data_IF_727853020254
#
_entry.id   IF_727853020254
#
_cell.length_a   1.000
_cell.length_b   1.000
_cell.length_c   1.000
_cell.angle_alpha   90.00
_cell.angle_beta   90.00
_cell.angle_gamma   90.00
#
_symmetry.space_group_name_H-M   'P 1'
#
loop_
_entity.id
_entity.type
_entity.pdbx_description
1 polymer ?
#
# COMPACT_ATOMS: atom_id res chain seq x y z
N UNK A 1 -3.61 -7.18 6.08
CA UNK A 1 -3.40 -7.39 7.88
C UNK A 1 -2.09 -6.92 8.25
N UNK A 2 -1.53 -8.69 8.82
CA UNK A 2 -0.04 -9.01 9.28
C UNK A 2 1.19 -7.79 8.67
N UNK A 3 1.09 -8.13 7.17
CA UNK A 3 2.44 -7.31 6.43
C UNK A 3 2.15 -5.60 6.89
N UNK A 4 1.53 -5.34 6.99
CA UNK A 4 1.54 -3.62 7.75
C UNK A 4 1.26 -3.72 8.92
N UNK A 5 0.81 -4.41 9.40
CA UNK A 5 1.73 -4.57 11.46
C UNK A 5 2.74 -4.42 11.34
N UNK A 6 3.62 -5.19 10.81
CA UNK A 6 5.11 -5.36 10.62
C UNK A 6 5.61 -3.87 10.37
N UNK A 7 5.11 -3.76 8.82
CA UNK A 7 5.28 -2.22 8.55
C UNK A 7 5.49 -0.69 9.43
N UNK A 8 4.41 -0.82 9.95
CA UNK A 8 4.35 0.19 11.12
C UNK A 8 5.06 0.28 11.90
N UNK A 9 4.69 -1.17 12.77
CA UNK A 9 5.73 -1.02 13.69
C UNK A 9 7.47 -1.21 13.85
N UNK A 10 7.91 -1.75 12.45
CA UNK A 10 9.21 -1.43 11.71
C UNK A 10 9.59 0.02 11.45
N UNK A 11 9.01 0.64 10.79
CA UNK A 11 8.88 1.98 10.86
C UNK A 11 8.87 2.82 11.99
N UNK A 12 8.15 2.83 12.92
CA UNK A 12 7.97 3.81 14.42
C UNK A 12 9.62 3.31 15.22
N UNK A 13 9.85 1.57 15.15
CA UNK A 13 11.13 1.44 16.53
C UNK A 13 12.28 2.01 15.58
N UNK A 14 12.23 1.96 14.30
CA UNK A 14 13.22 2.44 13.36
C UNK A 14 14.05 4.01 13.76
N UNK A 15 12.88 4.51 14.00
CA UNK A 15 12.91 5.74 14.13
C UNK A 15 13.22 5.97 15.97
N UNK A 16 13.15 5.14 16.55
CA UNK A 16 13.43 5.15 18.00
C UNK A 16 15.14 5.07 17.72
N UNK A 17 15.62 3.54 16.89
CA UNK A 17 16.68 3.27 17.28
C UNK A 17 17.54 4.32 16.49
N UNK A 18 17.49 5.02 15.73
CA UNK A 18 18.08 5.98 15.06
C UNK A 18 18.18 7.53 15.75
N UNK A 19 17.38 7.49 16.81
CA UNK A 19 17.66 8.98 18.24
C UNK A 19 16.31 9.91 17.20
N UNK A 20 15.40 10.05 16.41
CA UNK A 20 14.41 10.48 16.13
C UNK A 20 13.18 10.32 16.77
N UNK A 21 13.00 10.25 17.74
CA UNK A 21 12.31 10.15 18.73
C UNK A 21 10.47 10.61 18.91
N UNK A 22 10.99 11.71 17.98
CA UNK A 22 9.66 12.68 17.61
C UNK A 22 8.60 12.53 17.02
N UNK A 23 9.04 10.94 16.04
CA UNK A 23 8.68 10.86 14.56
C UNK A 23 7.80 9.93 15.46
N UNK A 24 6.27 9.86 15.50
CA UNK A 24 5.47 9.11 16.10
C UNK A 24 3.99 8.89 15.44
N UNK A 25 3.95 10.36 14.71
CA UNK A 25 2.62 9.94 13.85
C UNK A 25 2.52 9.61 12.26
N UNK A 26 1.76 8.91 12.23
CA UNK A 26 1.18 8.40 10.61
C UNK A 26 0.27 9.41 9.89
N UNK A 27 0.75 9.13 8.20
CA UNK A 27 -0.45 9.65 7.58
C UNK A 27 -0.97 8.35 6.87
N UNK A 28 -2.48 8.40 6.63
CA UNK A 28 -3.17 7.42 5.60
C UNK A 28 -4.33 8.56 5.14
N UNK A 29 -4.25 7.56 3.52
CA UNK A 29 -5.59 8.02 2.82
C UNK A 29 -6.95 7.73 3.47
N UNK A 30 -8.16 8.98 3.18
CA UNK A 30 -8.87 8.23 3.07
C UNK A 30 -9.53 6.98 2.67
N UNK A 31 -10.37 6.19 2.71
CA UNK A 31 -10.99 5.21 1.66
C UNK A 31 -9.89 4.35 2.12
N UNK A 32 -8.66 4.24 2.33
CA UNK A 32 -7.89 3.45 2.42
C UNK A 32 -8.29 2.00 3.15
N UNK A 33 -7.81 0.49 2.85
CA UNK A 33 -8.02 -0.35 3.42
C UNK A 33 -6.96 -0.92 3.81
N UNK A 34 -6.40 -1.81 4.67
CA UNK A 34 -5.18 -2.38 4.77
C UNK A 34 -5.52 -3.86 5.99
N UNK A 35 -6.10 -3.86 5.94
CA UNK A 35 -6.40 -5.18 6.98
C UNK A 35 -7.59 -5.07 7.96
N UNK A 36 -7.61 -5.87 9.09
CA UNK A 36 -8.79 -5.48 10.47
C UNK A 36 -8.29 -5.98 11.68
N UNK A 37 -7.13 -6.20 11.55
CA UNK A 37 -6.07 -6.13 12.83
C UNK A 37 -6.08 -4.62 13.17
N UNK A 38 -5.47 -4.26 14.62
CA UNK A 38 -6.19 -2.50 15.27
C UNK A 38 -5.10 -1.53 14.59
N UNK A 39 -3.80 -2.49 14.27
CA UNK A 39 -2.78 -1.47 13.39
C UNK A 39 -2.94 -0.94 12.33
N UNK A 40 -3.91 -1.98 11.46
CA UNK A 40 -4.24 -1.16 9.86
C UNK A 40 -5.49 -0.90 10.08
N UNK A 41 -6.58 -1.28 10.73
CA UNK A 41 -7.80 -0.21 11.05
C UNK A 41 -7.64 1.23 11.25
N UNK A 42 -6.43 1.34 12.27
CA UNK A 42 -6.31 3.04 12.77
C UNK A 42 -5.81 3.60 11.13
N UNK A 43 -4.99 2.84 10.72
CA UNK A 43 -4.29 3.39 9.11
C UNK A 43 -5.68 3.06 8.03
N UNK A 44 -6.62 2.75 8.18
CA UNK A 44 -7.67 2.64 7.05
C UNK A 44 -8.69 3.70 7.71
N UNK A 45 -9.37 3.86 6.10
CA UNK A 45 -10.15 5.54 6.28
C UNK A 45 -11.80 4.74 5.46
N UNK A 46 -11.65 3.56 5.25
CA UNK A 46 -13.48 3.03 5.92
C UNK A 46 -14.32 2.78 6.95
N UNK A 47 -15.00 4.40 7.06
CA UNK A 47 -15.69 4.14 8.32
C UNK A 47 -16.74 3.13 9.03
N UNK A 48 -17.38 2.44 7.67
CA UNK A 48 -18.53 1.35 7.80
C UNK A 48 -17.84 0.31 8.56
N UNK A 49 -16.19 0.65 8.19
CA UNK A 49 -15.50 -1.14 9.02
C UNK A 49 -15.01 -0.57 10.60
N UNK A 50 -14.97 0.74 10.61
CA UNK A 50 -13.45 0.51 12.00
C UNK A 50 -14.64 1.51 13.14
N UNK A 51 -15.84 1.92 12.55
CA UNK A 51 -16.71 2.97 13.84
C UNK A 51 -16.40 1.81 14.99
N UNK A 52 -16.79 0.82 15.05
CA UNK A 52 -17.19 0.26 16.20
C UNK A 52 -15.79 0.19 17.31
N UNK A 53 -14.63 -0.08 16.64
CA UNK A 53 -13.26 -0.31 16.90
C UNK A 53 -12.74 1.58 17.17
N UNK A 54 -13.39 2.63 16.96
CA UNK A 54 -12.85 3.98 17.04
C UNK A 54 -12.00 4.56 18.54
N UNK A 55 -12.60 3.53 19.72
CA UNK A 55 -11.96 3.35 21.05
C UNK A 55 -10.63 2.73 21.17
N UNK A 56 -10.18 2.19 20.46
CA UNK A 56 -9.18 1.57 20.15
C UNK A 56 -8.13 1.42 19.37
N UNK A 57 -8.18 2.51 18.25
CA UNK A 57 -7.25 2.94 17.20
C UNK A 57 -6.43 4.15 17.95
N UNK A 58 -5.40 4.16 17.32
CA UNK A 58 -4.33 5.19 17.39
C UNK A 58 -5.49 5.86 15.97
N UNK A 59 -4.63 7.23 16.36
CA UNK A 59 -5.02 8.69 14.79
C UNK A 59 -4.19 8.81 14.30
N UNK A 60 -4.14 8.47 12.67
CA UNK A 60 -3.47 9.15 11.88
C UNK A 60 -3.83 10.71 11.37
N UNK A 61 -2.88 11.31 10.70
CA UNK A 61 -3.22 12.37 10.44
C UNK A 61 -3.96 11.90 8.67
N UNK A 62 -4.65 12.73 8.14
CA UNK A 62 -5.69 11.73 7.16
C UNK A 62 -5.97 12.83 5.75
N UNK A 63 -5.26 12.57 4.41
CA UNK A 63 -5.61 12.69 3.27
C UNK A 63 -6.86 12.76 2.02
N UNK A 64 -7.61 13.04 2.11
CA UNK A 64 -8.53 13.22 1.01
C UNK A 64 -7.77 12.06 -0.11
N UNK A 65 -8.54 11.23 -0.40
CA UNK A 65 -8.70 9.73 -1.61
C UNK A 65 -8.46 10.94 -2.59
N UNK A 66 -7.09 10.76 -3.70
CA UNK A 66 -7.45 11.58 -5.29
C UNK A 66 -8.23 10.49 -6.06
N UNK A 67 -8.73 9.55 -5.68
CA UNK A 67 -9.29 8.28 -6.47
C UNK A 67 -11.22 8.46 -6.18
N UNK A 68 -11.30 9.49 -5.46
CA UNK A 68 -13.10 9.05 -5.38
C UNK A 68 -13.91 9.88 -6.11
N UNK A 69 -13.51 10.19 -7.15
CA UNK A 69 -14.14 11.40 -8.17
C UNK A 69 -14.89 10.99 -9.23
N UNK A 70 -15.67 11.96 -9.46
CA UNK A 70 -17.00 11.16 -11.07
C UNK A 70 -17.07 11.86 -12.04
N UNK A 71 -16.00 12.68 -12.20
CA UNK A 71 -15.95 13.29 -13.29
C UNK A 71 -14.56 13.96 -13.34
N UNK A 72 -14.34 13.96 -14.64
CA UNK A 72 -12.51 14.55 -15.13
C UNK A 72 -12.30 15.89 -14.15
N UNK A 73 -13.24 16.76 -14.15
CA UNK A 73 -12.19 18.02 -13.53
C UNK A 73 -12.47 18.19 -12.38
N UNK A 74 -13.09 16.94 -11.48
CA UNK A 74 -12.98 16.28 -9.76
C UNK A 74 -11.83 15.72 -9.70
N UNK A 75 -11.91 14.99 -10.73
CA UNK A 75 -10.07 14.06 -10.69
C UNK A 75 -8.86 14.97 -10.65
N UNK A 76 -8.74 16.15 -11.55
CA UNK A 76 -8.09 17.09 -11.28
C UNK A 76 -7.69 18.19 -10.11
N UNK A 77 -8.75 18.48 -10.18
CA UNK A 77 -8.89 18.97 -8.18
C UNK A 77 -8.19 18.04 -7.18
N UNK A 78 -8.91 16.82 -7.14
CA UNK A 78 -8.97 16.01 -5.78
C UNK A 78 -7.14 16.03 -5.87
N UNK A 79 -6.93 15.81 -6.69
CA UNK A 79 -5.28 15.29 -6.98
C UNK A 79 -4.48 16.49 -6.87
N UNK A 80 -5.24 18.25 -7.21
CA UNK A 80 -4.03 19.19 -6.49
C UNK A 80 -4.76 18.67 -4.53
N UNK A 81 -5.83 18.98 -4.54
CA UNK A 81 -6.54 18.70 -3.06
C UNK A 81 -5.51 18.35 -2.06
N UNK A 82 -5.35 16.58 -2.50
CA UNK A 82 -4.46 15.87 -1.56
C UNK A 82 -3.30 15.96 -1.79
N UNK A 83 -2.59 16.53 -2.81
CA UNK A 83 -0.92 16.94 -3.03
C UNK A 83 -0.70 17.70 -1.69
N UNK A 84 -1.71 19.30 -1.85
CA UNK A 84 -1.69 20.70 -1.08
C UNK A 84 -1.61 20.28 0.31
N UNK A 85 -2.62 19.34 0.65
CA UNK A 85 -2.63 18.53 1.99
C UNK A 85 -2.04 18.32 2.79
N UNK A 86 -0.88 17.68 1.54
CA UNK A 86 0.06 16.29 2.47
C UNK A 86 1.46 17.25 1.81
N UNK A 87 1.22 18.02 1.36
CA UNK A 87 2.68 19.73 1.60
C UNK A 87 2.25 20.14 2.78
N UNK A 88 1.43 20.45 3.21
CA UNK A 88 0.83 21.37 4.38
C UNK A 88 1.52 20.49 5.61
N UNK A 89 0.51 19.29 5.92
CA UNK A 89 0.72 18.69 6.81
C UNK A 89 2.39 18.56 6.74
N UNK A 90 3.12 18.02 5.48
CA UNK A 90 4.53 17.41 5.60
C UNK A 90 5.59 18.83 5.96
N UNK A 91 4.88 20.57 5.99
CA UNK A 91 5.73 21.23 5.99
C UNK A 91 5.41 21.77 7.50
N UNK A 92 4.17 21.54 8.49
CA UNK A 92 3.86 21.90 9.53
C UNK A 92 4.69 20.77 10.60
N UNK A 93 4.21 19.57 10.21
CA UNK A 93 4.39 18.45 11.22
C UNK A 93 5.56 17.01 10.91
N UNK A 94 6.32 17.53 9.69
CA UNK A 94 6.93 16.59 9.03
C UNK A 94 8.27 15.98 9.92
N UNK A 95 8.94 16.20 11.10
CA UNK A 95 9.40 16.12 12.04
C UNK A 95 8.93 15.49 13.07
N UNK A 96 7.35 15.05 12.90
CA UNK A 96 6.75 13.77 14.01
C UNK A 96 6.48 12.94 12.76
N UNK A 97 6.44 12.71 11.91
CA UNK A 97 5.85 12.18 10.91
C UNK A 97 6.79 10.75 11.00
N UNK A 98 6.14 9.66 11.07
CA UNK A 98 6.93 8.74 10.89
C UNK A 98 7.00 7.58 9.70
N UNK A 99 5.99 7.82 8.92
CA UNK A 99 5.32 7.33 7.55
C UNK A 99 4.12 7.87 7.42
N UNK A 100 4.52 7.70 6.04
CA UNK A 100 3.04 7.51 5.31
C UNK A 100 2.32 6.30 4.63
N UNK A 101 1.24 5.75 4.82
CA UNK A 101 0.93 4.45 4.29
C UNK A 101 -0.43 4.58 3.27
N UNK A 102 -0.26 3.95 2.15
CA UNK A 102 -1.15 3.99 1.07
C UNK A 102 -1.23 2.64 0.22
N UNK A 103 -2.67 2.32 -0.56
CA UNK A 103 -2.38 0.86 -1.14
C UNK A 103 -2.15 1.81 -3.07
N UNK A 104 -1.00 1.87 -3.89
CA UNK A 104 -0.95 2.23 -4.74
C UNK A 104 -1.46 1.98 -6.16
N UNK A 105 -1.85 3.09 -6.90
CA UNK A 105 -3.06 3.16 -7.99
C UNK A 105 -4.31 2.91 -7.48
N UNK A 106 -4.84 2.26 -6.93
CA UNK A 106 -5.85 1.75 -6.91
C UNK A 106 -6.36 1.50 -5.43
N UNK A 107 -7.31 2.10 -4.94
CA UNK A 107 -7.97 1.60 -3.06
C UNK A 107 -8.80 0.74 -3.83
N UNK A 108 -9.02 -0.48 -3.23
CA UNK A 108 -9.36 -1.97 -3.78
C UNK A 108 -10.82 -2.21 -3.07
N UNK A 109 -11.07 -1.89 -1.32
CA UNK A 109 -12.09 -2.24 -0.72
C UNK A 109 -12.69 -1.39 -1.17
N UNK A 110 -12.66 0.00 -1.16
CA UNK A 110 -13.21 1.13 -1.18
C UNK A 110 -14.11 1.39 -2.40
N UNK A 111 -13.92 0.24 -3.30
CA UNK A 111 -15.02 0.20 -4.51
C UNK A 111 -14.18 0.30 -5.85
N UNK A 112 -12.50 -0.41 -5.72
CA UNK A 112 -11.93 -0.12 -7.05
C UNK A 112 -11.28 1.30 -7.64
N UNK A 113 -10.83 2.39 -6.54
CA UNK A 113 -10.93 3.60 -7.18
C UNK A 113 -9.39 3.79 -7.26
N UNK A 114 -9.74 4.48 -8.52
CA UNK A 114 -8.13 4.38 -9.53
C UNK A 114 -7.71 5.78 -9.26
N UNK A 115 -6.50 5.85 -8.55
CA UNK A 115 -6.09 7.06 -8.63
C UNK A 115 -5.34 7.65 -9.73
N UNK A 116 -5.04 9.31 -10.24
CA UNK A 116 -4.55 9.70 -11.17
C UNK A 116 -3.22 9.25 -11.20
N UNK A 117 -2.84 9.13 -12.57
CA UNK A 117 -1.47 9.21 -13.04
C UNK A 117 -0.23 10.26 -12.37
N UNK A 118 0.67 9.87 -11.80
CA UNK A 118 1.69 10.45 -11.24
C UNK A 118 1.19 10.89 -9.65
N UNK A 119 0.29 10.66 -9.18
CA UNK A 119 -0.22 10.68 -7.85
C UNK A 119 1.01 10.25 -6.61
N UNK A 120 1.20 8.63 -7.36
CA UNK A 120 2.42 8.22 -6.30
C UNK A 120 3.72 8.83 -6.52
N UNK A 121 3.94 8.92 -7.13
CA UNK A 121 5.54 9.72 -7.91
C UNK A 121 5.44 10.95 -7.02
N UNK A 122 4.57 11.69 -6.74
CA UNK A 122 4.25 13.27 -6.35
C UNK A 122 4.25 12.74 -4.72
N UNK A 123 3.48 11.78 -4.19
CA UNK A 123 3.72 11.42 -2.64
C UNK A 123 5.05 11.12 -2.46
N UNK A 124 6.11 10.19 -3.44
CA UNK A 124 7.25 9.80 -3.15
C UNK A 124 7.71 10.70 -2.92
N UNK A 125 8.26 11.66 -3.83
CA UNK A 125 8.65 12.92 -4.06
C UNK A 125 8.89 13.43 -2.28
N UNK A 126 7.50 13.92 -2.17
CA UNK A 126 7.32 14.85 -0.96
C UNK A 126 7.64 14.60 0.32
N UNK A 127 7.15 12.78 0.62
CA UNK A 127 7.44 12.16 1.25
C UNK A 127 9.15 11.49 1.83
N UNK A 128 10.06 11.95 0.56
CA UNK A 128 11.54 11.49 0.52
C UNK A 128 12.63 13.38 0.90
N UNK A 129 11.68 14.27 0.39
CA UNK A 129 12.54 15.83 1.27
C UNK A 129 12.04 15.99 2.24
N UNK A 130 11.29 15.27 2.82
CA UNK A 130 11.05 15.35 4.86
C UNK A 130 11.17 14.64 5.51
N UNK A 131 11.95 13.50 4.53
CA UNK A 131 12.59 12.02 5.63
C UNK A 131 10.96 11.60 6.38
N UNK A 132 10.44 11.47 5.49
CA UNK A 132 8.96 10.42 5.74
C UNK A 132 8.96 8.91 4.74
N UNK A 133 8.57 7.74 6.07
CA UNK A 133 8.88 6.67 5.15
C UNK A 133 7.27 6.74 3.93
N UNK A 134 7.86 5.86 3.17
CA UNK A 134 6.52 5.61 2.47
C UNK A 134 6.34 3.61 2.22
N UNK A 135 4.55 4.04 2.98
CA UNK A 135 4.56 2.13 3.32
C UNK A 135 3.76 1.91 1.90
N UNK A 136 4.24 1.03 1.26
CA UNK A 136 3.08 1.16 0.04
C UNK A 136 2.26 -0.46 0.48
N UNK A 137 1.34 -0.68 0.21
CA UNK A 137 0.48 -1.58 0.31
C UNK A 137 -0.07 -2.44 -0.91
N UNK A 138 0.80 -3.27 -1.69
CA UNK A 138 0.74 -4.16 -2.90
C UNK A 138 -0.02 -5.44 -2.72
N UNK A 139 -0.84 -5.55 -1.50
CA UNK A 139 -1.67 -6.88 -1.34
C UNK A 139 -2.63 -6.98 -2.18
N UNK A 140 -2.84 -5.99 -2.76
CA UNK A 140 -3.95 -6.40 -3.82
C UNK A 140 -3.28 -6.21 -5.33
N UNK A 141 -2.84 -5.03 -5.44
CA UNK A 141 -2.09 -4.69 -6.55
C UNK A 141 -1.10 -5.41 -6.83
N UNK A 142 -0.17 -5.90 -6.65
CA UNK A 142 0.69 -6.87 -6.95
C UNK A 142 0.54 -8.27 -7.66
N UNK A 143 1.57 -8.52 -7.79
CA UNK A 143 1.30 -9.89 -8.61
C UNK A 143 0.73 -10.05 -10.23
N UNK A 144 1.19 -8.54 -10.84
CA UNK A 144 0.50 -8.46 -12.31
C UNK A 144 -1.07 -8.08 -12.11
N UNK A 145 -1.54 -7.54 -11.42
CA UNK A 145 -2.81 -7.03 -11.28
C UNK A 145 -3.19 -5.59 -11.80
N UNK A 146 -2.23 -5.47 -11.75
CA UNK A 146 -2.46 -3.77 -12.33
C UNK A 146 -1.53 -3.42 -13.47
N UNK A 147 -1.29 -4.61 -14.32
CA UNK A 147 -0.33 -5.20 -15.20
C UNK A 147 1.13 -5.41 -15.62
N UNK A 148 1.48 -4.44 -14.38
CA UNK A 148 2.93 -4.69 -14.00
C UNK A 148 3.70 -5.63 -12.71
N UNK A 149 4.57 -6.00 -12.56
CA UNK A 149 4.89 -7.31 -11.49
C UNK A 149 4.04 -6.55 -9.79
N UNK A 150 4.53 -5.10 -9.88
CA UNK A 150 3.85 -4.30 -8.91
C UNK A 150 3.33 -3.26 -9.41
N UNK A 151 1.93 -2.52 -8.98
CA UNK A 151 1.85 -1.55 -8.78
C UNK A 151 3.24 0.44 -9.02
N UNK A 152 3.42 -0.12 -8.28
CA UNK A 152 4.56 0.94 -8.01
C UNK A 152 5.68 1.54 -9.20
N UNK A 153 5.91 -0.32 -10.02
CA UNK A 153 6.53 0.17 -11.64
C UNK A 153 6.38 1.00 -12.45
N UNK A 154 5.01 1.16 -12.28
CA UNK A 154 4.40 1.94 -13.36
C UNK A 154 4.66 3.40 -13.38
N UNK A 155 4.65 4.21 -11.97
CA UNK A 155 5.21 5.50 -11.87
C UNK A 155 6.76 5.55 -10.90
N UNK A 156 7.37 4.32 -11.30
CA UNK A 156 8.81 4.20 -10.99
C UNK A 156 9.18 4.63 -9.49
N UNK A 157 8.23 4.44 -8.60
CA UNK A 157 8.53 4.19 -7.47
C UNK A 157 9.26 3.45 -6.65
N UNK A 158 10.37 3.44 -5.85
CA UNK A 158 11.01 2.41 -4.92
C UNK A 158 10.25 3.23 -3.64
N UNK A 159 9.67 2.44 -3.03
CA UNK A 159 9.12 2.48 -1.19
C UNK A 159 9.79 2.26 -0.32
N UNK A 160 9.61 3.03 0.91
CA UNK A 160 10.77 2.15 2.06
C UNK A 160 9.52 0.83 2.15
N UNK A 161 8.83 0.77 2.35
CA UNK A 161 8.44 -0.36 2.73
C UNK A 161 6.99 -1.27 2.11
N UNK A 162 7.10 -2.29 1.39
CA UNK A 162 6.42 -2.74 0.85
C UNK A 162 5.33 -4.48 1.51
N UNK A 163 4.40 -4.18 0.98
CA UNK A 163 3.99 -5.25 2.05
C UNK A 163 3.01 -5.95 0.80
N UNK A 164 3.13 -7.23 1.01
CA UNK A 164 3.05 -8.37 0.25
C UNK A 164 1.84 -9.31 0.82
N UNK A 165 0.83 -9.92 0.23
CA UNK A 165 -0.23 -11.05 0.39
C UNK A 165 -0.69 -11.86 -0.88
N UNK A 166 -1.80 -12.50 -0.44
CA UNK A 166 -2.68 -12.80 -1.53
C UNK A 166 -1.80 -13.65 -2.78
N UNK A 167 -1.12 -12.42 -4.08
CA UNK A 167 -0.95 -13.05 -5.11
C UNK A 167 0.45 -13.84 -4.92
N UNK A 168 1.25 -13.18 -3.91
CA UNK A 168 2.59 -13.80 -3.39
C UNK A 168 2.71 -15.50 -3.45
N UNK A 169 1.19 -16.37 -2.95
CA UNK A 169 0.99 -18.25 -2.76
C UNK A 169 0.13 -18.23 -4.37
N UNK A 170 -0.29 -17.14 -5.53
CA UNK A 170 -1.71 -17.86 -5.79
C UNK A 170 -2.64 -18.20 -5.15
N UNK A 171 -3.00 -17.69 -3.61
CA UNK A 171 -4.35 -17.82 -3.35
C UNK A 171 -4.11 -19.11 -2.31
N UNK A 172 -3.50 -20.73 -2.22
CA UNK A 172 -3.17 -21.72 -1.96
C UNK A 172 -2.77 -21.23 -0.93
N UNK A 173 -2.12 -20.40 -0.12
CA UNK A 173 -1.73 -20.48 1.24
C UNK A 173 -2.11 -19.14 2.09
N UNK A 174 -2.22 -19.04 3.18
CA UNK A 174 -2.16 -17.25 3.68
C UNK A 174 -0.67 -17.65 4.23
N UNK A 175 -0.29 -16.86 3.60
CA UNK A 175 1.56 -15.48 3.54
C UNK A 175 1.53 -14.54 3.67
N UNK A 176 1.96 -13.55 4.46
CA UNK A 176 2.33 -12.29 3.92
C UNK A 176 4.07 -11.81 4.59
N UNK A 177 4.58 -11.09 3.32
CA UNK A 177 5.61 -10.47 3.60
C UNK A 177 5.54 -8.97 3.90
N UNK A 178 6.69 -8.64 4.58
CA UNK A 178 7.42 -7.26 4.54
C UNK A 178 8.74 -7.14 3.89
N UNK A 179 8.29 -6.54 2.85
CA UNK A 179 9.60 -5.85 2.61
C UNK A 179 10.29 -4.03 2.55
N UNK A 180 11.98 -4.65 3.08
CA UNK A 180 12.10 -2.86 3.31
C UNK A 180 13.69 -2.68 3.18
N UNK A 181 13.98 -1.65 3.17
CA UNK A 181 15.49 -1.43 2.62
C UNK A 181 16.36 -1.90 3.51
N UNK A 182 17.65 -1.91 2.69
CA UNK A 182 18.90 -2.09 3.62
C UNK A 182 19.27 -1.45 4.85
N UNK A 183 18.81 0.41 4.55
CA UNK A 183 19.19 1.14 5.47
C UNK A 183 17.96 0.47 6.64
N UNK A 184 16.83 0.24 6.57
CA UNK A 184 16.23 -0.01 7.75
C UNK A 184 16.48 -1.02 8.26
N UNK A 185 16.99 -2.37 7.76
CA UNK A 185 17.31 -3.59 8.12
C UNK A 185 18.89 -2.81 8.96
N UNK A 186 19.53 -2.42 8.56
CA UNK A 186 20.50 -2.26 9.00
C UNK A 186 20.50 -1.50 11.00
N UNK A 187 19.84 -0.67 10.74
CA UNK A 187 18.98 -0.05 11.97
C UNK A 187 18.67 -1.24 13.30
N UNK A 188 18.35 -2.11 12.79
CA UNK A 188 18.35 -3.31 14.15
C UNK A 188 19.34 -4.09 14.35
N UNK A 189 20.49 -4.53 13.01
CA UNK A 189 21.69 -4.67 13.95
C UNK A 189 22.30 -4.24 15.30
N UNK A 190 22.72 -5.53 15.78
CA UNK A 190 23.36 -4.99 17.62
C UNK A 190 23.69 -5.97 17.90
N UNK A 191 24.38 -6.29 19.28
CA UNK A 191 24.27 -7.10 20.33
C UNK A 191 23.10 -7.43 21.08
N UNK A 192 22.94 -8.08 21.69
CA UNK A 192 22.32 -8.81 22.63
C UNK A 192 21.55 -7.38 23.91
N UNK A 193 22.85 -6.54 24.39
CA UNK A 193 22.44 -5.21 25.20
C UNK A 193 22.27 -4.22 24.32
N UNK A 194 22.61 -4.16 23.06
CA UNK A 194 21.82 -2.85 22.76
C UNK A 194 20.62 -2.69 22.50
N UNK A 195 19.77 -4.03 22.35
CA UNK A 195 18.46 -4.34 22.79
C UNK A 195 17.93 -3.67 20.96
N UNK A 196 18.00 -4.01 20.19
CA UNK A 196 17.54 -3.30 18.93
C UNK A 196 17.15 -4.30 18.03
N UNK A 197 16.55 -5.53 18.68
CA UNK A 197 15.58 -6.55 18.03
C UNK A 197 14.52 -6.04 18.19
N UNK A 198 13.94 -6.70 16.70
CA UNK A 198 12.30 -6.27 16.12
C UNK A 198 12.10 -7.37 16.76
N UNK A 199 11.05 -6.77 18.06
CA UNK A 199 10.03 -8.13 19.11
C UNK A 199 8.75 -8.33 18.48
N UNK A 200 8.32 -8.98 17.04
CA UNK A 200 7.40 -9.08 16.40
C UNK A 200 7.57 -10.46 16.12
N UNK A 201 6.52 -10.86 16.06
CA UNK A 201 5.99 -12.32 15.62
C UNK A 201 4.84 -13.26 16.06
N UNK A 202 4.60 -14.40 14.97
CA UNK A 202 3.98 -15.61 15.73
C UNK A 202 4.22 -16.62 15.48
N UNK A 203 3.36 -17.85 15.89
CA UNK A 203 4.05 -19.35 16.10
C UNK A 203 4.45 -19.70 14.62
N UNK A 204 4.02 -19.40 13.78
CA UNK A 204 3.74 -19.99 12.13
C UNK A 204 4.86 -18.41 11.32
N UNK A 205 5.19 -17.60 11.77
CA UNK A 205 6.12 -16.78 11.24
C UNK A 205 7.29 -18.03 10.42
N UNK A 206 7.48 -17.59 9.31
CA UNK A 206 8.34 -18.41 8.00
C UNK A 206 7.73 -19.76 8.35
N UNK A 207 6.86 -19.63 8.04
CA UNK A 207 5.82 -21.10 7.56
C UNK A 207 6.78 -21.81 6.40
N UNK A 208 7.27 -22.88 6.44
CA UNK A 208 7.96 -23.53 5.50
C UNK A 208 6.95 -24.19 3.92
N UNK A 209 6.22 -24.34 4.17
CA UNK A 209 4.76 -25.07 3.49
C UNK A 209 4.47 -23.75 2.74
N UNK A 210 4.09 -22.32 3.25
CA UNK A 210 3.85 -21.41 2.93
C UNK A 210 4.66 -20.52 2.21
N UNK A 211 5.81 -20.61 2.57
CA UNK A 211 7.35 -20.00 1.42
C UNK A 211 7.57 -20.99 0.71
N UNK A 212 7.63 -22.07 0.04
CA UNK A 212 7.36 -23.27 -0.57
C UNK A 212 6.60 -22.77 -1.84
N UNK A 213 5.40 -22.60 -1.07
CA UNK A 213 3.73 -22.46 -2.18
C UNK A 213 4.57 -21.20 -2.88
N UNK A 214 5.03 -20.23 -2.47
CA UNK A 214 5.36 -18.83 -2.46
C UNK A 214 6.84 -19.11 -3.50
N UNK A 215 7.60 -19.49 -3.29
CA UNK A 215 8.74 -19.91 -4.34
C UNK A 215 8.18 -20.50 -5.98
N UNK A 216 7.07 -21.37 -5.33
CA UNK A 216 6.69 -22.25 -6.05
C UNK A 216 5.61 -21.29 -7.70
N UNK A 217 5.04 -20.61 -6.60
CA UNK A 217 4.12 -19.46 -7.47
C UNK A 217 4.81 -18.10 -8.24
N UNK A 218 6.36 -17.99 -7.85
CA UNK A 218 6.89 -17.14 -8.13
C UNK A 218 7.76 -17.83 -9.42
N UNK A 219 7.73 -19.26 -9.38
CA UNK A 219 8.63 -19.47 -10.66
C UNK A 219 7.39 -20.01 -11.78
N UNK A 220 5.91 -19.85 -11.17
CA UNK A 220 5.19 -20.27 -12.30
C UNK A 220 5.46 -18.58 -13.37
N UNK A 221 5.50 -17.20 -12.79
CA UNK A 221 4.87 -16.15 -13.29
C UNK A 221 6.81 -16.14 -14.26
N UNK A 222 7.65 -16.61 -13.94
CA UNK A 222 8.82 -16.82 -14.72
C UNK A 222 8.59 -18.18 -15.87
N UNK A 223 8.51 -19.16 -15.73
CA UNK A 223 8.52 -20.41 -16.59
C UNK A 223 7.51 -19.62 -17.81
N UNK A 224 6.19 -19.12 -17.13
CA UNK A 224 4.84 -19.45 -17.77
C UNK A 224 4.84 -17.45 -18.59
N UNK A 225 6.17 -17.09 -18.26
CA UNK A 225 6.07 -15.11 -18.69
C UNK A 225 4.71 -14.62 -18.34
N UNK A 226 3.98 -14.90 -16.97
CA UNK A 226 3.11 -14.35 -16.89
C UNK A 226 2.76 -12.72 -17.05
N UNK A 227 3.78 -12.09 -16.59
CA UNK A 227 3.82 -10.31 -17.13
C UNK A 227 3.37 -10.17 -17.70
N UNK A 228 4.84 -10.90 -18.99
CA UNK A 228 4.66 -10.57 -20.57
C UNK A 228 3.60 -10.23 -21.12
N UNK A 229 3.08 -11.82 -20.93
CA UNK A 229 1.19 -12.24 -21.23
C UNK A 229 0.26 -11.15 -21.15
N UNK A 230 0.00 -10.24 -19.81
CA UNK A 230 -0.79 -9.36 -19.22
C UNK A 230 -1.02 -8.30 -20.65
N UNK A 231 -0.52 -7.70 -21.31
CA UNK A 231 -0.96 -6.76 -21.99
C UNK A 231 -2.02 -7.31 -23.13
N UNK A 232 -2.00 -8.36 -23.79
CA UNK A 232 -3.19 -8.97 -24.49
C UNK A 232 -4.65 -9.59 -23.72
N UNK A 233 -4.24 -9.68 -22.22
CA UNK A 233 -5.50 -10.27 -21.95
C UNK A 233 -6.20 -8.80 -20.80
N UNK A 234 -5.14 -8.25 -20.98
CA UNK A 234 -5.92 -6.68 -20.53
C UNK A 234 -6.70 -6.05 -21.62
N UNK A 235 -6.02 -5.70 -22.71
CA UNK A 235 -6.61 -5.50 -23.74
C UNK A 235 -7.75 -6.39 -23.94
N UNK A 236 -8.04 -7.59 -24.03
CA UNK A 236 -9.26 -8.55 -24.42
C UNK A 236 -10.23 -7.90 -23.39
N UNK A 237 -9.66 -7.92 -22.03
CA UNK A 237 -10.63 -7.42 -20.98
C UNK A 237 -10.95 -5.96 -21.07
N UNK A 238 -10.64 -4.93 -21.88
CA UNK A 238 -10.99 -3.83 -21.88
C UNK A 238 -12.02 -3.67 -23.36
N UNK A 239 -11.89 -4.46 -24.06
CA UNK A 239 -12.50 -4.63 -25.46
C UNK A 239 -13.95 -5.55 -24.84
N UNK A 240 -14.24 -6.44 -23.66
CA UNK A 240 -14.95 -7.15 -23.53
C UNK A 240 -16.07 -6.33 -22.11
N UNK A 241 -15.11 -5.36 -21.76
CA UNK A 241 -15.99 -3.97 -20.68
C UNK A 241 -16.78 -2.92 -21.52
N UNK A 242 -16.39 -2.81 -22.96
CA UNK A 242 -17.28 -1.32 -23.33
C UNK A 242 -18.62 -1.61 -23.55
N UNK A 243 -19.22 -2.37 -23.91
CA UNK A 243 -20.62 -3.48 -23.97
C UNK A 243 -21.14 -2.11 -22.62
N UNK A 244 -20.29 -3.04 -21.18
CA UNK A 244 -21.19 -2.94 -20.55
C UNK A 244 -21.07 -1.13 -19.61
N UNK A 245 -20.25 -0.50 -20.50
CA UNK A 245 -20.19 0.94 -20.12
C UNK A 245 -21.64 1.54 -20.74
N UNK A 246 -22.38 1.21 -21.48
CA UNK A 246 -23.63 1.68 -21.89
C UNK A 246 -24.87 1.17 -21.34
N UNK A 247 -24.77 0.12 -20.72
CA UNK A 247 -25.91 -0.15 -20.14
C UNK A 247 -26.35 0.75 -18.55
N UNK A 248 -27.40 0.72 -18.94
CA UNK A 248 -28.74 1.81 -18.14
C UNK A 248 -28.38 1.81 -16.50
N UNK A 249 -28.15 1.13 -16.18
CA UNK A 249 -27.69 1.18 -14.40
C UNK A 249 -26.46 1.00 -14.38
N UNK A 250 -25.51 1.57 -14.80
CA UNK A 250 -24.08 1.52 -15.41
C UNK A 250 -23.73 3.33 -15.50
N UNK A 251 -23.04 3.68 -14.29
CA UNK A 251 -22.80 5.00 -14.56
C UNK A 251 -21.22 5.05 -14.81
N UNK A 252 -20.23 4.48 -14.64
CA UNK A 252 -18.89 4.23 -14.57
C UNK A 252 -18.06 3.03 -14.73
N UNK A 253 -17.40 2.71 -15.32
CA UNK A 253 -16.59 1.41 -15.56
C UNK A 253 -15.45 2.01 -15.13
N UNK A 254 -14.42 2.04 -14.17
CA UNK A 254 -12.91 2.03 -13.85
C UNK A 254 -11.99 1.01 -14.39
N UNK A 255 -10.70 0.83 -14.69
CA UNK A 255 -10.00 -0.27 -15.06
C UNK A 255 -8.24 0.33 -14.80
N UNK A 256 -8.04 -0.35 -13.95
CA UNK A 256 -6.37 -0.71 -14.26
C UNK A 256 -5.74 -2.11 -14.43
N UNK A 257 -5.32 -2.52 -14.74
CA UNK A 257 -4.80 -3.41 -15.54
C UNK A 257 -6.11 -4.34 -15.67
N UNK A 258 -5.85 -6.05 -15.04
CA UNK A 258 -6.81 -6.43 -14.06
C UNK A 258 -7.95 -6.34 -13.27
N UNK A 259 -7.88 -5.20 -12.64
CA UNK A 259 -8.76 -4.69 -11.61
C UNK A 259 -9.94 -4.04 -12.26
N UNK A 260 -10.95 -3.64 -11.81
CA UNK A 260 -12.09 -3.08 -12.60
C UNK A 260 -13.21 -2.57 -11.53
#
# INVERSE_FOLDING_TARGET
STAIEVAIKMAYQYRQLVGQTKKTKFIALNAGYHGDTLGTVSVGGIQLFHQVFHNLLFKPLTLPSPGVYRDVADREKAFEESLAELERILNEEGDEITALVMEPLVQAAAGMLVMPHGYLKRVRELTAKHDVFLIVDEVATGFGRTGKFFACEHEGVAPDFMTLSKGITGGYMPLAATLTTQRVFDAFLGTFEEKKTFYHGHSYTGNALACAVALASLQVFRDEKVIEGLPKKIEAFTNALKPIENLKHVKEVRQRGLIV
#
